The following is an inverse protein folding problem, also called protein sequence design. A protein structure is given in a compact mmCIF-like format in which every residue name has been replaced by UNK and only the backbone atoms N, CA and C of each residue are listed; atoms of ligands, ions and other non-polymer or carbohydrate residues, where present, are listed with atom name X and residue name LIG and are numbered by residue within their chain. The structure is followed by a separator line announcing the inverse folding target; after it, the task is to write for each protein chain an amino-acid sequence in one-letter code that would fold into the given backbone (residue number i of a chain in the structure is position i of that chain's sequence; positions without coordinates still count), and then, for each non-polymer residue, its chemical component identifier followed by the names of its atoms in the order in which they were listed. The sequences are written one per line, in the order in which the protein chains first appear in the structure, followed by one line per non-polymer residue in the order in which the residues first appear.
data_IF_859647417013
#
_entry.id   IF_859647417013
#
_cell.length_a   1.000
_cell.length_b   1.000
_cell.length_c   1.000
_cell.angle_alpha   90.00
_cell.angle_beta   90.00
_cell.angle_gamma   90.00
#
_symmetry.space_group_name_H-M   'P 1'
#
loop_
_entity.id
_entity.type
_entity.pdbx_description
1 polymer ?
#
# COMPACT_ATOMS: atom_id res chain seq x y z
N UNK A 1 -16.63 -6.00 -26.16
CA UNK A 1 -15.51 -7.13 -25.32
C UNK A 1 -15.34 -6.39 -24.28
N UNK A 2 -16.15 -7.47 -22.93
CA UNK A 2 -15.63 -7.26 -21.59
C UNK A 2 -14.57 -8.01 -21.10
N UNK A 3 -13.20 -7.62 -21.46
CA UNK A 3 -11.99 -8.27 -20.34
C UNK A 3 -12.50 -8.00 -19.09
N UNK A 4 -12.05 -9.25 -18.83
CA UNK A 4 -12.29 -9.48 -17.09
C UNK A 4 -10.85 -9.36 -16.60
N UNK A 5 -11.10 -8.35 -15.89
CA UNK A 5 -9.60 -7.94 -14.84
C UNK A 5 -9.16 -9.31 -13.90
N UNK A 6 -8.18 -9.72 -14.63
CA UNK A 6 -7.26 -10.91 -13.15
C UNK A 6 -6.66 -10.43 -12.93
N UNK A 7 -6.56 -10.91 -11.39
CA UNK A 7 -6.11 -10.12 -10.26
C UNK A 7 -4.89 -10.71 -10.45
N UNK A 8 -3.81 -10.98 -10.07
CA UNK A 8 -2.44 -11.08 -10.03
C UNK A 8 -2.41 -11.84 -8.52
N UNK A 9 -1.94 -13.65 -8.46
CA UNK A 9 -1.85 -14.04 -7.28
C UNK A 9 -1.17 -13.60 -6.04
N UNK A 10 -2.00 -13.35 -4.91
CA UNK A 10 -1.48 -12.99 -3.68
C UNK A 10 -0.81 -14.03 -2.94
N UNK A 11 0.78 -14.09 -2.59
CA UNK A 11 1.50 -14.94 -2.48
C UNK A 11 2.59 -14.53 -1.15
N UNK A 12 2.50 -15.24 -0.46
CA UNK A 12 3.57 -14.53 0.66
C UNK A 12 4.62 -15.38 0.64
N UNK A 13 5.81 -14.70 1.29
CA UNK A 13 7.11 -15.52 1.34
C UNK A 13 7.06 -16.68 2.14
N UNK A 14 5.61 -17.05 3.19
CA UNK A 14 6.00 -17.98 4.06
C UNK A 14 5.43 -19.19 3.64
N UNK A 15 4.92 -19.10 2.05
CA UNK A 15 4.25 -20.21 1.96
C UNK A 15 5.02 -20.60 0.77
N UNK A 16 5.98 -20.31 0.12
CA UNK A 16 6.50 -20.79 -1.20
C UNK A 16 7.90 -21.51 -0.79
N UNK A 17 7.93 -22.10 -1.92
CA UNK A 17 9.66 -23.03 -2.39
C UNK A 17 10.25 -21.74 -3.04
N UNK A 18 11.66 -21.97 -2.09
CA UNK A 18 12.52 -20.50 -2.68
C UNK A 18 13.30 -21.03 -3.67
N UNK A 19 13.39 -22.45 -4.21
CA UNK A 19 14.14 -22.99 -5.33
C UNK A 19 13.24 -22.93 -6.44
N UNK A 20 12.25 -22.74 -6.42
CA UNK A 20 11.24 -22.20 -7.52
C UNK A 20 11.34 -20.67 -7.63
N UNK A 21 11.49 -20.37 -8.40
CA UNK A 21 11.68 -19.31 -9.81
C UNK A 21 10.78 -18.56 -9.90
N UNK A 22 9.56 -19.48 -10.21
CA UNK A 22 8.09 -18.74 -10.07
C UNK A 22 7.77 -18.42 -9.30
N UNK A 23 7.55 -19.04 -7.61
CA UNK A 23 7.17 -18.79 -6.67
C UNK A 23 7.66 -17.43 -6.02
N UNK A 24 8.92 -17.48 -5.72
CA UNK A 24 9.99 -16.78 -5.43
C UNK A 24 9.28 -15.27 -6.54
N UNK A 25 9.82 -15.00 -7.66
CA UNK A 25 9.10 -14.07 -8.59
C UNK A 25 7.56 -13.37 -8.09
N UNK A 26 6.98 -14.11 -8.05
CA UNK A 26 5.62 -13.81 -7.23
C UNK A 26 4.87 -13.51 -5.85
N UNK A 27 5.97 -13.83 -5.04
CA UNK A 27 6.38 -13.74 -3.23
C UNK A 27 6.80 -12.29 -3.98
N UNK A 28 7.86 -11.79 -4.05
CA UNK A 28 8.63 -10.29 -4.35
C UNK A 28 7.33 -9.60 -5.26
N UNK A 29 6.72 -9.71 -6.35
CA UNK A 29 5.84 -8.79 -7.30
C UNK A 29 4.77 -8.46 -6.17
N UNK A 30 3.81 -9.86 -5.61
CA UNK A 30 3.09 -9.64 -4.95
C UNK A 30 3.07 -8.53 -3.17
N UNK A 31 4.53 -8.70 -3.06
CA UNK A 31 4.40 -7.58 -1.50
C UNK A 31 4.98 -6.76 -2.24
N UNK A 32 5.37 -6.11 -3.11
CA UNK A 32 5.72 -4.84 -3.91
C UNK A 32 4.43 -4.38 -3.98
N UNK A 33 3.45 -4.97 -4.58
CA UNK A 33 2.24 -4.13 -4.91
C UNK A 33 1.30 -4.15 -3.61
N UNK A 34 1.34 -4.75 -2.84
CA UNK A 34 0.58 -4.32 -1.63
C UNK A 34 0.85 -3.05 -1.18
N UNK A 35 2.50 -2.81 -1.31
CA UNK A 35 3.26 -1.47 -0.40
C UNK A 35 3.09 -0.24 -1.38
N UNK A 36 2.63 -0.64 -2.75
CA UNK A 36 1.87 0.46 -3.79
C UNK A 36 0.94 0.49 -3.37
N UNK A 37 0.13 -0.14 -3.62
CA UNK A 37 -1.85 -0.32 -2.77
C UNK A 37 -1.51 0.70 -1.70
N UNK A 38 -0.97 0.21 -0.43
CA UNK A 38 -0.83 1.35 0.58
C UNK A 38 -0.28 2.81 0.09
N UNK A 39 -0.07 3.07 -0.92
CA UNK A 39 0.48 4.73 -1.08
C UNK A 39 -0.38 5.31 -2.05
N UNK A 40 -1.09 4.53 -2.72
CA UNK A 40 -2.00 5.02 -3.51
C UNK A 40 -3.28 5.76 -2.48
N UNK A 41 -3.70 4.47 -1.45
CA UNK A 41 -4.52 4.73 -0.47
C UNK A 41 -4.27 5.69 0.20
N UNK A 42 -2.80 5.86 0.57
CA UNK A 42 -2.21 7.36 1.44
C UNK A 42 -2.41 8.61 0.35
N UNK A 43 -2.28 8.83 -1.00
CA UNK A 43 -2.36 9.60 -1.92
C UNK A 43 -4.03 9.86 -2.26
N UNK A 44 -4.66 9.00 -2.24
CA UNK A 44 -6.61 9.22 -2.13
C UNK A 44 -6.70 10.23 -0.82
N UNK A 45 -6.39 9.95 0.49
CA UNK A 45 -6.60 10.71 1.31
C UNK A 45 -6.24 11.92 1.34
N UNK A 46 -5.12 11.90 0.75
CA UNK A 46 -3.98 13.08 0.77
C UNK A 46 -4.97 14.19 -0.13
N UNK A 47 -5.64 14.07 -1.37
CA UNK A 47 -6.11 14.48 -2.39
C UNK A 47 -7.47 14.74 -1.53
N UNK A 48 -8.37 14.06 -0.88
CA UNK A 48 -9.49 14.32 0.04
C UNK A 48 -9.05 15.59 0.77
N UNK A 49 -7.73 15.86 1.56
CA UNK A 49 -7.75 16.25 2.47
C UNK A 49 -7.12 17.93 1.89
N UNK A 50 -7.01 17.69 0.44
CA UNK A 50 -6.55 19.17 -0.10
C UNK A 50 -7.89 19.39 -0.54
N UNK A 51 -8.93 18.69 -1.51
CA UNK A 51 -10.10 19.30 -2.00
C UNK A 51 -11.09 20.15 -0.18
N UNK A 52 -10.75 19.39 0.93
CA UNK A 52 -11.59 19.71 1.78
C UNK A 52 -10.85 20.99 2.12
N UNK A 53 -9.43 21.08 2.49
CA UNK A 53 -8.91 22.83 2.41
C UNK A 53 -9.43 23.68 1.75
N UNK A 54 -9.63 23.55 0.43
CA UNK A 54 -9.67 24.09 -0.43
C UNK A 54 -11.52 24.26 -0.29
N UNK A 55 -12.21 24.03 0.17
CA UNK A 55 -13.76 24.41 0.15
C UNK A 55 -14.10 25.17 1.75
N UNK A 56 -13.67 24.25 2.88
CA UNK A 56 -13.98 24.87 3.87
C UNK A 56 -13.23 26.27 3.88
N UNK A 57 -12.09 26.86 3.44
CA UNK A 57 -11.01 28.07 3.64
C UNK A 57 -10.54 27.77 5.27
N UNK A 58 -11.09 29.13 6.00
CA UNK A 58 -10.68 29.19 7.23
C UNK A 58 -11.25 28.06 8.39
N UNK A 59 -12.25 27.51 7.84
CA UNK A 59 -13.48 26.78 8.81
C UNK A 59 -12.11 24.98 8.92
N UNK A 60 -11.48 25.28 7.68
CA UNK A 60 -10.59 24.24 7.44
C UNK A 60 -9.71 23.11 8.54
N UNK A 61 -9.62 23.81 9.72
CA UNK A 61 -9.13 23.13 11.01
C UNK A 61 -9.97 22.07 11.86
N UNK A 62 -11.26 22.72 11.68
CA UNK A 62 -12.38 21.85 12.09
C UNK A 62 -12.71 20.95 11.37
N UNK A 63 -13.02 21.30 10.15
CA UNK A 63 -14.02 20.29 9.12
C UNK A 63 -12.66 19.26 8.48
N UNK A 64 -11.82 19.93 8.49
CA UNK A 64 -10.77 18.51 7.74
C UNK A 64 -10.19 17.72 8.58
N UNK A 65 -10.27 17.67 9.80
CA UNK A 65 -9.42 17.09 11.10
C UNK A 65 -9.29 15.59 10.96
N UNK A 66 -10.35 15.02 10.58
CA UNK A 66 -10.40 13.39 10.40
C UNK A 66 -9.85 13.18 9.25
N UNK A 67 -9.54 14.00 8.18
CA UNK A 67 -8.62 13.83 6.80
C UNK A 67 -7.55 13.70 7.29
N UNK A 68 -6.98 15.14 7.78
CA UNK A 68 -5.64 15.36 8.50
C UNK A 68 -5.08 14.30 9.64
N UNK A 69 -6.04 13.68 10.47
CA UNK A 69 -5.53 12.71 11.41
C UNK A 69 -4.88 11.21 10.99
N UNK A 70 -6.10 11.13 9.73
CA UNK A 70 -6.23 9.85 8.63
C UNK A 70 -5.05 9.59 8.03
N UNK A 71 -4.81 11.12 7.69
CA UNK A 71 -3.19 11.14 6.16
C UNK A 71 -2.02 11.10 7.67
N UNK A 72 -1.84 11.44 8.81
CA UNK A 72 -0.61 11.54 9.52
C UNK A 72 -0.90 10.25 10.14
N UNK A 73 -1.89 9.46 10.37
CA UNK A 73 -1.78 8.02 11.28
C UNK A 73 -1.28 7.11 9.63
N UNK A 74 -1.40 7.15 8.21
CA UNK A 74 -1.05 6.54 7.71
C UNK A 74 0.09 6.56 6.86
N UNK A 75 0.86 7.98 7.10
CA UNK A 75 2.27 8.51 6.49
C UNK A 75 3.52 7.59 7.38
N UNK A 76 3.67 6.86 8.10
CA UNK A 76 4.72 5.92 8.49
C UNK A 76 4.47 4.38 8.12
N UNK A 77 3.37 3.92 7.72
CA UNK A 77 3.21 2.70 7.07
C UNK A 77 3.23 2.85 5.67
N UNK A 78 2.68 4.29 4.54
CA UNK A 78 2.55 3.93 3.61
C UNK A 78 3.99 4.49 2.58
N UNK A 79 4.47 3.18 3.19
CA UNK A 79 6.17 3.56 2.29
C UNK A 79 6.69 2.21 1.53
N UNK A 80 7.85 2.56 0.74
CA UNK A 80 7.92 1.22 -0.10
C UNK A 80 9.19 0.90 1.08
N UNK A 81 9.42 -0.48 1.14
CA UNK A 81 10.22 -1.05 2.22
C UNK A 81 10.79 -1.92 0.93
N UNK A 82 10.55 -2.15 -0.17
CA UNK A 82 10.95 -3.35 -0.64
C UNK A 82 10.67 -4.79 0.09
N UNK A 83 11.26 -5.94 -0.78
CA UNK A 83 11.18 -7.05 -0.45
C UNK A 83 12.16 -7.66 0.43
N UNK A 84 13.95 -7.28 0.32
CA UNK A 84 14.96 -8.18 0.28
C UNK A 84 14.82 -8.07 1.93
N UNK A 85 14.36 -7.22 2.70
CA UNK A 85 14.11 -7.24 4.39
C UNK A 85 13.68 -8.52 5.00
N UNK A 86 12.18 -9.09 4.41
CA UNK A 86 12.01 -9.98 4.59
C UNK A 86 11.84 -11.00 3.88
N UNK A 87 12.56 -11.54 2.50
CA UNK A 87 12.99 -12.15 2.04
C UNK A 87 13.89 -13.09 2.54
N UNK A 88 15.32 -12.14 3.13
CA UNK A 88 16.66 -12.20 3.59
C UNK A 88 16.16 -12.82 5.53
N UNK A 89 15.19 -12.51 6.09
CA UNK A 89 15.13 -12.70 7.27
C UNK A 89 13.71 -13.22 7.34
N UNK A 90 13.13 -14.04 6.80
CA UNK A 90 11.49 -14.69 7.01
C UNK A 90 11.61 -15.33 8.05
N UNK A 91 10.88 -14.71 8.87
CA UNK A 91 10.71 -15.36 10.25
C UNK A 91 10.50 -17.17 10.74
N UNK A 92 9.67 -17.32 9.36
CA UNK A 92 9.19 -18.73 9.36
C UNK A 92 10.09 -19.92 8.70
N UNK A 93 11.95 -19.67 8.51
CA UNK A 93 12.35 -19.96 8.05
C UNK A 93 13.58 -20.09 8.64
#
# INVERSE_FOLDING_TARGET
MTETFKHAPEVSFDEIDYRNPVDLKNAQESMLKEQFVKIEYLKMVRKALENCWKVSGPNGYEDCRELADKYLALLPESRVQGYLGYQRNDPTK
#
